data_IF_564939123348
#
_entry.id   IF_564939123348
#
_cell.length_a   1.000
_cell.length_b   1.000
_cell.length_c   1.000
_cell.angle_alpha   90.00
_cell.angle_beta   90.00
_cell.angle_gamma   90.00
#
_symmetry.space_group_name_H-M   'P 1'
#
loop_
_entity.id
_entity.type
_entity.pdbx_description
1 polymer ?
#
# COMPACT_ATOMS: atom_id res chain seq x y z
N UNK A 1 -16.31 -2.52 0.28
CA UNK A 1 -15.21 -3.72 0.42
C UNK A 1 -13.47 -3.34 0.14
N UNK A 2 -12.84 -3.44 1.11
CA UNK A 2 -11.20 -3.50 0.90
C UNK A 2 -10.77 -4.65 0.62
N UNK A 3 -9.42 -4.73 0.03
CA UNK A 3 -8.67 -5.40 -0.46
C UNK A 3 -7.45 -5.13 -0.01
N UNK A 4 -6.69 -6.06 1.23
CA UNK A 4 -5.45 -5.66 2.12
C UNK A 4 -4.37 -6.42 1.40
N UNK A 5 -3.20 -5.78 1.43
CA UNK A 5 -1.76 -6.34 1.64
C UNK A 5 -1.19 -5.96 2.65
N UNK A 6 0.29 -6.88 2.95
CA UNK A 6 1.26 -6.12 3.40
C UNK A 6 1.95 -7.30 3.69
N UNK A 7 3.73 -6.64 3.63
CA UNK A 7 5.17 -7.00 3.70
C UNK A 7 6.22 -6.72 4.29
N UNK A 8 6.96 -7.40 4.31
CA UNK A 8 8.27 -6.36 5.30
C UNK A 8 8.97 -5.92 4.29
N UNK A 9 9.47 -4.97 4.26
CA UNK A 9 10.83 -4.60 3.86
C UNK A 9 11.73 -3.68 4.76
N UNK A 10 13.06 -3.54 3.78
CA UNK A 10 13.95 -2.76 4.86
C UNK A 10 14.15 -1.11 4.26
N UNK A 11 14.58 0.20 5.04
CA UNK A 11 14.77 1.08 4.65
C UNK A 11 16.24 0.93 4.18
N UNK A 12 17.05 2.48 4.40
CA UNK A 12 17.64 2.56 3.57
C UNK A 12 19.38 2.26 4.87
N UNK A 13 18.96 1.90 6.45
CA UNK A 13 19.54 1.82 7.21
C UNK A 13 19.41 0.59 7.77
N UNK A 14 18.80 -0.58 6.61
CA UNK A 14 18.90 -1.91 6.86
C UNK A 14 18.07 -2.18 7.48
N UNK A 15 16.86 -1.13 8.55
CA UNK A 15 15.57 -1.32 9.41
C UNK A 15 14.72 -2.03 8.90
N UNK A 16 14.18 -3.13 9.74
CA UNK A 16 12.34 -3.44 8.92
C UNK A 16 11.37 -2.47 8.80
N UNK A 17 10.95 -2.53 8.32
CA UNK A 17 9.07 -1.79 8.64
C UNK A 17 8.32 -3.12 7.28
N UNK A 18 7.01 -2.64 7.62
CA UNK A 18 5.98 -3.00 6.91
C UNK A 18 5.47 -2.01 6.39
N UNK A 19 5.05 -2.71 5.17
CA UNK A 19 4.63 -1.83 4.37
C UNK A 19 3.12 -2.57 4.14
N UNK A 20 1.92 -1.56 4.23
CA UNK A 20 0.38 -2.30 4.08
C UNK A 20 -0.15 -1.01 3.31
N UNK A 21 -0.52 -1.80 1.89
CA UNK A 21 -1.28 -0.87 0.65
C UNK A 21 -3.20 -1.78 1.10
N UNK A 22 -3.73 -0.89 1.48
CA UNK A 22 -5.57 -1.00 1.38
C UNK A 22 -5.96 -0.07 -0.26
N UNK A 23 -6.68 -1.29 -0.77
CA UNK A 23 -7.22 -1.49 -2.16
C UNK A 23 -9.15 -0.93 -1.72
N UNK A 24 -9.45 0.15 -2.72
CA UNK A 24 -11.12 0.12 -2.47
C UNK A 24 -10.93 1.60 -3.18
N UNK A 25 -12.32 1.68 -3.55
CA UNK A 25 -12.98 3.05 -4.27
C UNK A 25 -12.05 3.57 -5.49
N UNK A 26 -11.06 2.99 -6.21
CA UNK A 26 -10.28 3.02 -7.55
C UNK A 26 -9.68 4.07 -6.71
N UNK A 27 -8.96 3.36 -4.91
CA UNK A 27 -7.71 4.09 -4.90
C UNK A 27 -6.52 2.80 -4.40
N UNK A 28 -5.61 3.43 -4.13
CA UNK A 28 -4.69 2.60 -3.23
C UNK A 28 -3.92 3.44 -1.78
N UNK A 29 -4.22 2.84 -0.56
CA UNK A 29 -3.56 3.78 -0.10
C UNK A 29 -2.16 2.92 0.36
N UNK A 30 -1.60 3.91 0.65
CA UNK A 30 0.25 3.46 0.83
C UNK A 30 0.56 3.55 2.57
N UNK A 31 0.34 2.62 3.37
CA UNK A 31 0.98 3.01 4.67
C UNK A 31 1.94 2.19 4.95
N UNK A 32 3.23 2.87 6.11
CA UNK A 32 3.77 1.72 6.42
C UNK A 32 4.55 2.02 8.01
N UNK A 33 4.91 0.98 8.82
CA UNK A 33 4.78 0.92 10.32
C UNK A 33 6.09 0.12 10.33
N UNK A 34 7.23 1.39 11.86
CA UNK A 34 8.33 0.73 12.10
C UNK A 34 8.16 0.62 13.69
N UNK A 35 7.85 -0.70 14.11
CA UNK A 35 7.94 -1.02 15.41
C UNK A 35 6.93 -1.01 15.55
N UNK A 36 6.65 -1.52 17.29
CA UNK A 36 5.31 -1.98 18.14
C UNK A 36 4.81 -0.71 18.50
N UNK A 37 4.98 0.21 18.74
CA UNK A 37 4.19 1.05 19.34
C UNK A 37 4.23 2.54 18.56
N UNK A 38 4.67 2.81 17.24
CA UNK A 38 4.40 3.67 16.05
C UNK A 38 2.92 3.31 15.61
N UNK A 39 2.45 4.47 14.79
CA UNK A 39 1.64 4.43 14.16
C UNK A 39 1.89 4.21 12.49
N UNK A 40 1.03 3.68 11.63
CA UNK A 40 1.04 3.71 10.86
C UNK A 40 1.70 4.93 10.12
N UNK A 41 1.88 5.22 9.18
CA UNK A 41 2.61 6.64 8.69
C UNK A 41 2.16 6.40 6.67
N UNK A 42 1.76 7.57 6.02
CA UNK A 42 1.23 7.14 4.73
C UNK A 42 3.29 7.13 3.99
N UNK A 43 2.95 6.30 3.07
CA UNK A 43 3.98 5.52 2.35
C UNK A 43 3.98 6.18 0.78
N UNK A 44 5.51 6.48 0.32
CA UNK A 44 5.42 6.37 -1.31
C UNK A 44 5.89 5.38 -1.71
N UNK A 45 4.68 5.00 -2.67
CA UNK A 45 5.32 3.38 -2.94
C UNK A 45 6.34 3.24 -3.86
N UNK A 46 7.82 2.84 -3.77
CA UNK A 46 8.86 2.62 -4.70
C UNK A 46 8.34 1.51 -5.74
N UNK A 47 9.29 1.95 -6.89
CA UNK A 47 9.10 0.70 -8.08
C UNK A 47 8.56 -0.96 -7.14
N UNK A 48 9.88 -1.25 -6.25
CA UNK A 48 9.37 -2.52 -5.48
C UNK A 48 8.37 -2.89 -4.96
N UNK A 49 7.73 -1.86 -4.18
CA UNK A 49 6.57 -1.82 -3.73
C UNK A 49 5.73 -1.99 -4.62
N UNK A 50 5.47 -1.46 -5.49
CA UNK A 50 4.73 -1.67 -6.72
C UNK A 50 4.45 -3.26 -7.55
N UNK A 51 5.76 -3.54 -7.49
CA UNK A 51 6.02 -4.74 -8.37
C UNK A 51 5.66 -5.97 -7.46
N UNK A 52 5.64 -5.91 -6.18
CA UNK A 52 5.38 -6.42 -4.84
C UNK A 52 3.89 -6.81 -4.69
N UNK A 53 3.03 -5.37 -4.89
CA UNK A 53 1.38 -5.37 -4.87
C UNK A 53 1.34 -5.98 -5.77
N UNK A 54 1.57 -5.91 -6.91
CA UNK A 54 0.96 -6.83 -8.22
C UNK A 54 0.96 -8.40 -8.17
N UNK A 55 2.49 -8.74 -7.84
CA UNK A 55 2.93 -10.17 -7.15
C UNK A 55 1.92 -10.72 -6.57
N UNK A 56 1.52 -10.25 -5.67
CA UNK A 56 0.49 -10.57 -4.21
C UNK A 56 -1.24 -10.55 -4.67
N UNK A 57 -1.53 -9.28 -5.64
CA UNK A 57 -2.35 -9.46 -6.14
C UNK A 57 -3.07 -10.97 -6.98
N UNK A 58 -1.53 -10.89 -8.17
CA UNK A 58 -1.58 -11.89 -8.94
C UNK A 58 -1.93 -13.49 -8.49
N UNK A 59 -1.06 -13.34 -7.03
CA UNK A 59 -1.66 -14.71 -6.50
C UNK A 59 -2.59 -15.17 -6.02
N UNK A 60 -3.46 -13.86 -5.78
CA UNK A 60 -4.64 -13.91 -5.36
C UNK A 60 -6.08 -14.39 -6.39
N UNK A 61 -5.59 -14.27 -7.46
CA UNK A 61 -6.58 -14.79 -9.08
C UNK A 61 -6.70 -16.10 -8.76
N UNK A 62 -5.82 -17.06 -9.04
CA UNK A 62 -6.25 -18.95 -9.03
C UNK A 62 -6.99 -19.03 -7.38
N UNK A 63 -6.82 -18.69 -6.39
CA UNK A 63 -7.15 -18.72 -5.29
C UNK A 63 -8.45 -18.33 -5.31
N UNK A 64 -9.30 -17.22 -6.28
CA UNK A 64 -10.41 -16.62 -6.48
C UNK A 64 -10.78 -16.05 -5.41
N UNK A 65 -9.58 -15.04 -4.15
CA UNK A 65 -9.25 -13.99 -3.45
C UNK A 65 -9.70 -12.85 -3.94
N UNK A 66 -9.65 -12.52 -4.97
CA UNK A 66 -10.32 -11.48 -5.85
C UNK A 66 -10.22 -11.81 -7.46
N UNK A 67 -11.42 -11.00 -8.18
CA UNK A 67 -11.26 -11.29 -9.52
C UNK A 67 -10.68 -10.84 -10.35
N UNK A 68 -10.52 -11.74 -11.92
CA UNK A 68 -9.31 -11.09 -13.29
C UNK A 68 -10.08 -9.26 -12.62
N UNK A 69 -10.58 -8.58 -13.20
CA UNK A 69 -11.38 -7.41 -13.13
C UNK A 69 -10.38 -6.45 -11.77
N UNK A 70 -10.51 -6.63 -10.24
CA UNK A 70 -10.27 -6.72 -9.04
C UNK A 70 -8.32 -6.52 -9.48
N UNK A 71 -8.15 -7.52 -10.55
CA UNK A 71 -6.31 -7.57 -10.13
C UNK A 71 -6.06 -6.28 -11.28
N UNK A 72 -6.66 -6.69 -12.74
CA UNK A 72 -6.66 -5.66 -13.42
C UNK A 72 -6.63 -3.95 -13.47
N UNK A 73 -7.41 -3.53 -12.43
CA UNK A 73 -7.80 -2.25 -11.15
C UNK A 73 -6.60 -2.02 -10.70
N UNK A 74 -6.01 -3.13 -9.60
CA UNK A 74 -5.26 -3.14 -8.53
C UNK A 74 -3.67 -2.81 -9.50
N UNK A 75 -3.46 -3.58 -11.19
CA UNK A 75 -2.40 -3.20 -11.81
C UNK A 75 -2.15 -1.82 -12.18
N UNK A 76 -3.53 -1.31 -12.91
CA UNK A 76 -3.73 0.36 -12.62
C UNK A 76 -3.27 0.88 -12.48
N UNK A 77 -4.15 0.67 -11.10
CA UNK A 77 -3.94 2.03 -9.90
C UNK A 77 -2.41 1.72 -9.09
N UNK A 78 -1.40 0.76 -9.20
CA UNK A 78 -0.51 0.41 -8.87
C UNK A 78 0.78 1.41 -9.86
N UNK A 79 0.50 1.68 -10.70
CA UNK A 79 1.21 3.00 -11.84
C UNK A 79 1.04 4.21 -11.07
N UNK A 80 0.13 5.03 -10.25
CA UNK A 80 0.06 6.04 -9.67
C UNK A 80 1.25 6.39 -9.10
N UNK A 81 1.27 7.46 -8.82
CA UNK A 81 2.16 8.40 -7.94
C UNK A 81 1.64 8.79 -6.54
N UNK A 82 2.73 8.48 -5.42
CA UNK A 82 2.09 9.06 -3.70
C UNK A 82 1.65 7.87 -3.15
N UNK A 83 1.24 8.52 -1.67
CA UNK A 83 0.44 6.97 -1.27
C UNK A 83 -0.90 6.94 -1.20
N UNK A 84 -1.39 7.84 -2.06
CA UNK A 84 -3.07 7.99 -2.20
C UNK A 84 -3.62 8.39 -1.30
N UNK A 85 -5.36 8.42 -1.89
CA UNK A 85 -6.35 9.51 -0.58
C UNK A 85 -6.27 8.46 0.60
N UNK A 86 -5.62 9.12 1.50
CA UNK A 86 -5.96 8.19 2.82
C UNK A 86 -7.40 8.33 3.52
N UNK A 87 -8.25 7.59 2.83
CA UNK A 87 -9.61 7.54 3.81
C UNK A 87 -9.56 7.44 5.40
N UNK A 88 -10.49 8.51 5.99
CA UNK A 88 -10.52 8.80 7.57
C UNK A 88 -9.19 9.15 8.58
N UNK A 89 -7.73 9.84 7.73
CA UNK A 89 -6.66 10.54 8.50
C UNK A 89 -7.09 11.48 7.98
N UNK A 90 -6.95 12.59 9.18
CA UNK A 90 -6.96 13.95 8.42
C UNK A 90 -5.29 14.08 8.53
N UNK A 91 -5.02 14.02 7.14
CA UNK A 91 -3.43 14.66 7.03
C UNK A 91 -3.76 16.06 7.21
N UNK A 92 -3.24 15.81 8.63
CA UNK A 92 -2.32 17.36 8.90
C UNK A 92 -1.37 17.78 8.97
N UNK A 93 -1.12 18.26 7.43
CA UNK A 93 0.06 18.49 7.09
C UNK A 93 0.27 19.71 7.94
N UNK A 94 1.05 19.24 9.21
CA UNK A 94 1.76 20.59 9.55
C UNK A 94 2.48 21.60 9.00
N UNK A 95 1.79 22.61 9.30
CA UNK A 95 2.25 23.71 8.67
C UNK A 95 3.58 23.89 8.98
N UNK A 96 4.93 23.92 8.40
CA UNK A 96 6.29 24.31 8.57
C UNK A 96 6.32 25.82 9.32
N UNK A 97 6.72 25.34 10.63
CA UNK A 97 7.16 26.73 11.64
C UNK A 97 9.02 26.61 11.70
#
# INVERSE_FOLDING_TARGET
MSIEFGWWNKDADGRKYQVHAVVHGGNIEWTRHQGHHTSWEPHVPDNDDRERLVYEAEKRVPRRLISQKQFDEIKRLSANEGPGLIVGRRARVSPDL
#
